data_IF_834299993925
#
_entry.id   IF_834299993925
#
_cell.length_a   1.000
_cell.length_b   1.000
_cell.length_c   1.000
_cell.angle_alpha   90.00
_cell.angle_beta   90.00
_cell.angle_gamma   90.00
#
_symmetry.space_group_name_H-M   'P 1'
#
loop_
_entity.id
_entity.type
_entity.pdbx_description
1 polymer ?
#
# COMPACT_ATOMS: atom_id res chain seq x y z
N UNK A 1 -15.05 -10.52 -2.66
CA UNK A 1 -14.13 -11.96 -2.66
C UNK A 1 -12.78 -11.12 -2.49
N UNK A 2 -11.99 -10.78 -1.53
CA UNK A 2 -10.90 -10.49 -1.65
C UNK A 2 -9.69 -11.27 -1.76
N UNK A 3 -9.24 -11.64 -2.92
CA UNK A 3 -7.94 -12.56 -3.04
C UNK A 3 -6.58 -11.60 -2.21
N UNK A 4 -6.40 -12.80 -1.71
CA UNK A 4 -4.77 -12.40 -1.01
C UNK A 4 -3.91 -12.63 -1.93
N UNK A 5 -2.89 -11.23 -2.70
CA UNK A 5 -1.87 -11.53 -3.60
C UNK A 5 -1.06 -11.19 -2.99
N UNK A 6 -0.22 -11.97 -2.44
CA UNK A 6 0.80 -12.42 -1.40
C UNK A 6 2.51 -12.11 -2.50
N UNK A 7 3.39 -11.18 -1.95
CA UNK A 7 4.18 -10.92 -3.26
C UNK A 7 5.91 -11.22 -1.77
N UNK A 8 6.39 -12.25 -2.00
CA UNK A 8 7.80 -12.06 -1.57
C UNK A 8 9.17 -10.98 -2.12
N UNK A 9 9.56 -10.53 -0.76
CA UNK A 9 10.91 -10.05 -1.60
C UNK A 9 11.73 -9.95 -2.19
N UNK A 10 12.87 -9.82 -3.04
CA UNK A 10 13.98 -10.40 -3.81
C UNK A 10 14.96 -11.13 -2.60
N UNK A 11 15.01 -10.86 -0.98
CA UNK A 11 16.01 -11.46 -0.46
C UNK A 11 15.06 -12.67 0.43
N UNK A 12 13.49 -12.74 -0.04
CA UNK A 12 12.50 -13.74 0.68
C UNK A 12 12.05 -13.63 1.82
N UNK A 13 12.77 -12.79 2.70
CA UNK A 13 12.78 -12.37 4.25
C UNK A 13 11.17 -11.98 4.60
N UNK A 14 10.46 -11.63 3.73
CA UNK A 14 8.68 -10.71 3.65
C UNK A 14 8.13 -11.01 2.95
N UNK A 15 7.36 -11.37 2.78
CA UNK A 15 6.16 -11.29 2.42
C UNK A 15 4.73 -10.56 2.70
N UNK A 16 4.18 -9.61 1.59
CA UNK A 16 3.22 -8.82 1.90
C UNK A 16 2.09 -8.90 0.73
N UNK A 17 0.98 -8.35 1.42
CA UNK A 17 -0.09 -8.22 0.66
C UNK A 17 -0.20 -6.78 -0.48
N UNK A 18 -0.77 -7.07 -1.41
CA UNK A 18 -0.76 -6.16 -2.21
C UNK A 18 -2.38 -5.81 -2.84
N UNK A 19 -2.95 -4.38 -2.86
CA UNK A 19 -4.29 -4.37 -3.41
C UNK A 19 -4.14 -3.74 -5.07
N UNK A 20 -5.12 -4.65 -5.77
CA UNK A 20 -5.20 -4.14 -7.02
C UNK A 20 -6.86 -2.96 -7.21
N UNK A 21 -6.45 -2.16 -7.31
CA UNK A 21 -8.27 -1.26 -7.96
C UNK A 21 -8.74 -2.57 -8.76
N UNK A 22 -10.08 -2.58 -8.52
CA UNK A 22 -11.00 -2.86 -9.13
C UNK A 22 -10.39 -4.16 -10.68
N UNK A 23 -9.34 -5.03 -10.27
CA UNK A 23 -8.40 -6.13 -11.09
C UNK A 23 -8.28 -5.36 -12.68
N UNK A 24 -8.26 -3.94 -12.43
CA UNK A 24 -7.86 -3.07 -13.79
C UNK A 24 -6.28 -3.93 -14.28
N UNK A 25 -5.67 -3.81 -12.86
CA UNK A 25 -3.56 -4.15 -13.49
C UNK A 25 -3.85 -5.70 -12.75
N UNK A 26 -3.31 -6.66 -13.43
CA UNK A 26 -3.37 -7.87 -12.82
C UNK A 26 -1.60 -7.67 -12.20
N UNK A 27 -1.68 -9.43 -11.53
CA UNK A 27 -0.44 -9.39 -10.79
C UNK A 27 0.67 -9.11 -11.12
N UNK A 28 0.35 -10.00 -12.67
CA UNK A 28 2.04 -9.95 -13.33
C UNK A 28 2.19 -8.32 -13.36
N UNK A 29 2.44 -7.26 -13.21
CA UNK A 29 2.57 -6.21 -13.38
C UNK A 29 3.12 -5.51 -12.42
N UNK A 30 3.50 -6.19 -11.11
CA UNK A 30 4.83 -6.58 -10.59
C UNK A 30 5.76 -7.65 -10.42
N UNK A 31 6.91 -6.74 -11.24
CA UNK A 31 8.14 -7.43 -11.63
C UNK A 31 9.04 -7.94 -10.89
N UNK A 32 9.08 -7.04 -9.59
CA UNK A 32 9.41 -7.64 -8.37
C UNK A 32 9.82 -6.54 -7.15
N UNK A 33 9.23 -7.23 -5.73
CA UNK A 33 9.75 -5.98 -4.75
C UNK A 33 10.91 -6.46 -3.56
N UNK A 34 11.18 -5.40 -3.36
CA UNK A 34 12.76 -4.94 -2.29
C UNK A 34 12.08 -4.72 -1.07
N UNK A 35 12.41 -5.41 -0.03
CA UNK A 35 12.25 -4.81 1.36
C UNK A 35 13.62 -4.07 1.52
N UNK A 36 13.45 -3.46 2.44
CA UNK A 36 14.68 -2.53 3.35
C UNK A 36 16.13 -3.37 3.63
N UNK A 37 15.59 -4.64 3.92
CA UNK A 37 16.71 -5.41 3.64
C UNK A 37 17.67 -5.18 2.73
N UNK A 38 16.84 -5.54 1.36
CA UNK A 38 17.69 -5.54 0.10
C UNK A 38 17.72 -4.89 -0.89
N UNK A 39 16.58 -3.52 -0.69
CA UNK A 39 16.89 -2.19 -1.23
C UNK A 39 18.36 -1.48 -1.80
N UNK A 40 18.93 -1.64 -0.61
CA UNK A 40 20.18 -0.86 -0.57
C UNK A 40 20.98 -1.51 -2.05
N UNK A 41 20.95 -1.97 -1.91
CA UNK A 41 22.10 -3.28 -3.10
C UNK A 41 21.65 -2.95 -4.45
N UNK A 42 20.61 -2.69 -4.26
CA UNK A 42 20.32 -2.21 -6.10
C UNK A 42 20.26 -1.32 -6.96
N UNK A 43 20.33 -1.69 -8.17
CA UNK A 43 20.29 0.22 -9.14
C UNK A 43 18.64 0.62 -9.39
N UNK A 44 18.19 1.84 -8.32
CA UNK A 44 17.00 2.43 -8.83
C UNK A 44 16.77 3.17 -10.16
N UNK A 45 15.52 2.42 -10.88
CA UNK A 45 15.02 3.33 -12.04
C UNK A 45 13.84 3.56 -11.69
N UNK A 46 13.44 4.79 -11.81
CA UNK A 46 12.33 5.74 -11.75
C UNK A 46 11.60 5.18 -12.80
N UNK A 47 11.88 5.09 -13.64
CA UNK A 47 10.87 4.55 -14.76
C UNK A 47 10.10 3.16 -14.74
N UNK A 48 10.37 2.70 -13.57
CA UNK A 48 9.83 1.30 -13.66
C UNK A 48 9.29 0.92 -11.85
N UNK A 49 10.62 1.68 -11.22
CA UNK A 49 10.16 1.63 -9.82
C UNK A 49 9.66 3.19 -8.85
N UNK A 50 9.13 2.30 -8.23
CA UNK A 50 9.00 3.24 -6.98
C UNK A 50 9.57 2.63 -5.59
N UNK A 51 9.48 3.96 -4.71
CA UNK A 51 10.20 3.82 -3.63
C UNK A 51 9.07 3.98 -2.23
N UNK A 52 8.93 3.67 -1.14
CA UNK A 52 8.00 4.27 -0.19
C UNK A 52 8.52 3.32 1.31
N UNK A 53 9.00 4.56 2.12
CA UNK A 53 9.87 4.45 3.52
C UNK A 53 11.00 2.20 3.39
N UNK A 54 12.02 3.11 2.27
CA UNK A 54 12.61 1.72 2.66
C UNK A 54 12.73 0.12 1.53
N UNK A 55 11.03 0.48 1.18
CA UNK A 55 10.75 -0.25 0.15
C UNK A 55 10.68 0.34 -1.08
N UNK A 56 10.87 -1.23 -2.08
CA UNK A 56 10.88 -0.71 -3.12
C UNK A 56 10.42 -2.03 -3.75
N UNK A 57 8.71 -1.38 -5.16
CA UNK A 57 8.25 -2.03 -6.13
C UNK A 57 8.87 -1.79 -7.35
N UNK A 58 9.00 -2.87 -8.31
CA UNK A 58 9.44 -2.64 -9.23
C UNK A 58 8.24 -2.82 -10.28
N UNK A 59 7.76 -2.70 -11.22
CA UNK A 59 6.54 -2.89 -12.10
C UNK A 59 7.02 -3.08 -13.53
N UNK A 60 6.63 -4.15 -13.82
CA UNK A 60 6.54 -4.84 -15.60
C UNK A 60 5.49 -2.85 -16.13
N UNK A 61 6.01 -2.38 -16.83
CA UNK A 61 5.46 -1.06 -16.81
C UNK A 61 5.01 -1.32 -18.80
N UNK A 62 5.41 -2.78 -18.91
CA UNK A 62 4.38 -2.55 -20.25
C UNK A 62 3.39 -3.86 -20.44
N UNK A 63 3.15 -4.73 -19.35
CA UNK A 63 1.88 -5.43 -19.10
C UNK A 63 1.36 -4.19 -18.37
N UNK A 64 1.89 -2.81 -17.12
CA UNK A 64 0.92 -1.88 -17.27
C UNK A 64 0.40 -1.00 -18.51
N UNK A 65 1.00 -1.04 -19.10
CA UNK A 65 0.69 0.21 -20.68
C UNK A 65 -0.36 -0.62 -21.60
N UNK A 66 0.11 -2.44 -21.62
CA UNK A 66 -1.16 -3.05 -21.98
C UNK A 66 -2.61 -2.56 -21.79
N UNK A 67 -2.91 -2.97 -20.29
CA UNK A 67 -3.35 -3.00 -19.11
C UNK A 67 -4.52 -1.67 -19.08
N UNK A 68 -3.49 -0.24 -19.22
CA UNK A 68 -3.98 1.04 -18.79
C UNK A 68 -4.96 1.37 -19.89
N UNK A 69 -5.51 0.33 -20.91
CA UNK A 69 -6.91 1.13 -21.64
C UNK A 69 -7.91 1.07 -21.18
N UNK A 70 -8.02 0.22 -19.58
CA UNK A 70 -9.25 0.52 -18.78
C UNK A 70 -9.28 1.71 -17.60
N UNK A 71 -7.89 2.31 -17.59
CA UNK A 71 -7.63 3.12 -16.33
C UNK A 71 -8.64 4.57 -17.29
N UNK A 72 -8.59 5.83 -16.11
CA UNK A 72 -8.79 7.00 -16.57
C UNK A 72 -7.77 7.30 -18.23
N UNK A 73 -8.16 7.91 -19.25
CA UNK A 73 -7.19 8.48 -19.79
C UNK A 73 -6.26 8.74 -19.43
N UNK A 74 -6.65 9.85 -18.48
CA UNK A 74 -5.12 11.24 -18.38
C UNK A 74 -4.44 10.29 -17.56
N UNK A 75 -4.61 8.68 -16.53
CA UNK A 75 -3.58 7.95 -15.62
C UNK A 75 -2.78 7.08 -17.32
N UNK A 76 -3.50 6.65 -18.30
CA UNK A 76 -3.19 5.99 -18.98
C UNK A 76 -2.17 6.65 -19.58
N UNK A 77 -2.28 7.59 -20.57
CA UNK A 77 -1.18 8.52 -21.41
C UNK A 77 -0.42 9.13 -20.90
N UNK A 78 -0.40 9.21 -19.20
CA UNK A 78 1.01 9.15 -18.50
C UNK A 78 1.21 8.52 -16.91
N UNK A 79 1.07 7.51 -17.39
CA UNK A 79 1.24 6.18 -16.37
C UNK A 79 3.11 6.12 -16.25
N UNK A 80 3.07 6.24 -15.23
CA UNK A 80 4.47 6.24 -14.37
C UNK A 80 4.02 5.01 -12.83
N UNK A 81 5.06 4.57 -12.40
CA UNK A 81 5.01 3.88 -10.91
C UNK A 81 4.47 4.56 -9.95
N UNK A 82 4.49 6.13 -9.96
CA UNK A 82 3.99 7.06 -9.05
C UNK A 82 2.41 7.01 -9.11
N UNK A 83 2.23 7.20 -10.82
CA UNK A 83 0.47 6.48 -10.72
C UNK A 83 -0.15 4.88 -10.59
N UNK A 84 0.82 4.43 -10.64
CA UNK A 84 0.32 3.13 -10.75
C UNK A 84 -0.22 2.83 -8.79
N UNK A 85 0.91 3.58 -8.21
CA UNK A 85 1.00 3.56 -6.86
C UNK A 85 -0.05 4.51 -5.89
N UNK A 86 0.21 5.66 -6.20
CA UNK A 86 -0.78 6.44 -5.64
C UNK A 86 -2.04 6.63 -5.89
N UNK A 87 -2.47 5.81 -6.99
CA UNK A 87 -4.03 5.90 -7.31
C UNK A 87 -4.67 4.10 -6.96
N UNK A 88 -3.87 3.61 -6.43
CA UNK A 88 -4.24 2.08 -5.60
C UNK A 88 -4.25 1.58 -6.66
N UNK A 89 -3.94 1.46 -7.98
CA UNK A 89 -3.98 0.42 -9.26
C UNK A 89 -3.14 -0.70 -9.15
N UNK A 90 -2.18 -0.67 -8.28
CA UNK A 90 -1.38 -1.87 -7.74
C UNK A 90 -0.21 -1.06 -6.42
N UNK A 91 -0.83 -1.38 -5.65
CA UNK A 91 -0.23 -1.12 -4.16
C UNK A 91 -0.66 -1.42 -2.72
N UNK A 92 0.05 -0.86 -1.74
CA UNK A 92 -0.15 -1.80 -0.19
C UNK A 92 -1.67 -1.93 0.05
N UNK A 93 -2.25 -3.43 0.65
CA UNK A 93 -2.88 -3.40 1.29
C UNK A 93 -2.74 -2.87 2.40
N UNK A 94 -3.86 -1.64 2.40
CA UNK A 94 -3.59 -0.48 3.31
C UNK A 94 -2.38 0.38 3.56
N UNK A 95 -2.07 0.86 4.31
CA UNK A 95 -1.19 2.51 4.57
C UNK A 95 0.06 1.86 4.26
N UNK A 96 0.71 0.72 4.48
CA UNK A 96 2.28 -0.32 4.43
C UNK A 96 2.06 -1.05 4.52
N UNK A 97 2.94 -2.26 4.13
CA UNK A 97 2.60 -3.74 3.65
C UNK A 97 2.12 -4.71 4.84
N UNK A 98 2.36 -4.10 6.02
CA UNK A 98 2.15 -4.74 7.03
C UNK A 98 0.63 -4.63 8.09
N UNK A 99 0.00 -3.07 7.26
CA UNK A 99 -0.92 -1.93 7.95
C UNK A 99 -2.24 -3.16 8.74
N UNK A 100 -2.73 -3.84 7.57
CA UNK A 100 -3.70 -4.80 7.89
C UNK A 100 -3.49 -5.39 9.60
N UNK A 101 -2.19 -6.01 9.91
CA UNK A 101 -1.73 -6.89 10.64
C UNK A 101 -1.75 -5.95 11.86
N UNK A 102 -1.09 -5.30 11.69
CA UNK A 102 -0.78 -3.88 12.99
C UNK A 102 -2.30 -3.36 13.29
N UNK A 103 -2.85 -3.10 12.19
CA UNK A 103 -4.34 -2.54 12.67
C UNK A 103 -5.18 -3.59 13.31
N UNK A 104 -5.22 -4.32 13.12
CA UNK A 104 -6.14 -5.69 14.01
C UNK A 104 -5.90 -5.63 15.21
N UNK A 105 -4.12 -5.64 15.65
CA UNK A 105 -4.04 -5.63 16.80
C UNK A 105 -4.29 -4.85 17.66
N UNK A 106 -3.70 -3.10 16.92
CA UNK A 106 -3.85 -1.99 17.79
C UNK A 106 -5.51 -2.04 18.16
N UNK A 107 -6.56 -2.84 17.10
CA UNK A 107 -7.78 -2.08 17.51
C UNK A 107 -8.65 -3.35 18.37
N UNK A 108 -8.05 -4.12 18.34
CA UNK A 108 -8.41 -5.28 19.48
C UNK A 108 -8.94 -5.00 20.87
N UNK A 109 -7.86 -4.07 21.75
CA UNK A 109 -8.13 -3.17 22.79
C UNK A 109 -9.22 -2.45 22.83
N UNK A 110 -9.60 -1.29 21.78
CA UNK A 110 -10.36 -0.41 21.76
C UNK A 110 -11.71 -1.14 21.77
N UNK A 111 -11.77 -2.08 20.40
CA UNK A 111 -13.24 -3.10 20.27
C UNK A 111 -13.81 -3.42 21.18
N UNK A 112 -12.82 -3.43 22.70
CA UNK A 112 -13.78 -4.14 24.00
C UNK A 112 -14.46 -3.04 24.71
N UNK A 113 -14.34 -2.00 24.70
CA UNK A 113 -14.71 -0.52 25.27
C UNK A 113 -16.32 -0.79 24.43
N UNK A 114 -16.43 -1.21 23.17
CA UNK A 114 -17.35 -1.01 22.25
C UNK A 114 -18.74 -1.63 22.96
N UNK A 115 -18.58 -2.76 24.02
CA UNK A 115 -19.70 -3.06 24.65
C UNK A 115 -19.93 -2.57 25.95
N UNK A 116 -19.28 -1.61 26.57
CA UNK A 116 -19.22 -1.39 27.73
C UNK A 116 -19.27 0.32 27.63
N UNK A 117 -19.28 1.54 27.16
CA UNK A 117 -19.75 2.10 26.64
C UNK A 117 -19.04 2.63 25.09
N UNK A 118 -19.91 2.45 24.74
CA UNK A 118 -20.42 2.44 23.05
C UNK A 118 -19.82 4.69 22.73
N UNK A 119 -20.20 5.05 23.42
CA UNK A 119 -19.85 6.58 23.18
C UNK A 119 -18.18 6.97 23.68
N UNK A 120 -17.54 6.23 24.43
CA UNK A 120 -16.44 6.01 24.93
C UNK A 120 -15.60 4.94 23.68
N UNK A 121 -15.90 4.49 23.41
CA UNK A 121 -15.60 3.52 21.59
C UNK A 121 -15.19 4.52 21.25
N UNK A 122 -16.33 5.15 20.45
CA UNK A 122 -16.31 6.22 19.11
C UNK A 122 -15.01 7.49 19.21
N UNK A 123 -15.02 7.76 20.26
CA UNK A 123 -14.24 8.56 21.20
C UNK A 123 -12.42 8.10 20.97
N UNK A 124 -12.68 7.02 21.48
CA UNK A 124 -11.25 6.26 21.38
C UNK A 124 -10.14 5.98 20.17
N UNK A 125 -11.49 5.45 19.18
CA UNK A 125 -11.37 5.18 18.00
C UNK A 125 -11.08 5.94 17.17
N UNK A 126 -11.60 7.37 17.15
CA UNK A 126 -11.46 8.58 16.67
C UNK A 126 -9.57 8.90 17.01
N UNK A 127 -9.49 9.16 18.19
CA UNK A 127 -7.98 9.02 18.76
C UNK A 127 -7.07 8.70 18.24
N UNK A 128 -7.60 7.21 18.28
CA UNK A 128 -6.49 6.40 17.90
C UNK A 128 -6.39 6.25 16.22
N UNK A 129 -6.73 6.61 15.35
CA UNK A 129 -7.23 6.85 13.77
C UNK A 129 -6.34 7.63 13.77
N UNK A 130 -6.93 9.07 14.32
CA UNK A 130 -5.81 10.51 14.23
C UNK A 130 -4.26 10.49 14.81
N UNK A 131 -4.11 9.71 15.67
CA UNK A 131 -2.56 9.24 16.72
C UNK A 131 -1.94 8.49 15.32
N UNK A 132 -2.74 7.27 14.93
CA UNK A 132 -2.34 6.48 13.66
C UNK A 132 -1.67 7.15 12.70
N UNK A 133 -2.30 8.05 12.10
CA UNK A 133 -2.63 8.54 10.72
C UNK A 133 -1.14 9.56 10.89
N UNK A 134 -1.15 10.46 12.00
CA UNK A 134 0.00 11.18 12.42
C UNK A 134 1.40 10.72 12.37
N UNK A 135 1.26 9.76 12.81
CA UNK A 135 2.38 8.70 13.53
C UNK A 135 3.12 8.32 12.00
N UNK A 136 2.03 7.41 11.02
CA UNK A 136 1.96 7.15 9.24
C UNK A 136 3.04 8.10 8.48
N UNK A 137 2.49 9.41 8.99
CA UNK A 137 2.93 10.92 8.14
C UNK A 137 3.99 11.10 8.21
N UNK A 138 4.75 11.60 9.57
CA UNK A 138 5.91 11.58 10.32
C UNK A 138 6.97 10.43 9.68
N UNK A 139 6.50 9.20 9.56
CA UNK A 139 7.54 8.19 9.02
C UNK A 139 7.57 8.13 7.82
N UNK A 140 6.74 9.18 6.62
CA UNK A 140 7.37 8.96 5.20
C UNK A 140 6.69 8.64 4.43
N UNK A 141 5.00 7.28 5.07
CA UNK A 141 4.79 6.53 4.16
C UNK A 141 3.71 6.97 3.01
N UNK A 142 3.90 7.11 2.17
CA UNK A 142 3.17 7.77 0.65
C UNK A 142 1.71 8.19 0.71
N UNK A 143 1.09 6.50 1.48
CA UNK A 143 -0.62 6.64 1.32
C UNK A 143 -1.03 7.62 2.68
N UNK A 144 -0.04 7.64 4.10
CA UNK A 144 -0.85 8.57 5.20
C UNK A 144 -0.58 9.79 4.81
N UNK A 145 -0.62 10.62 3.43
CA UNK A 145 -0.42 11.77 3.03
C UNK A 145 -2.12 12.31 2.12
N UNK A 146 -2.14 10.74 1.54
CA UNK A 146 -3.47 10.88 0.72
C UNK A 146 -4.82 10.92 1.82
N UNK A 147 -5.13 12.29 1.28
CA UNK A 147 -6.26 12.49 1.80
C UNK A 147 -7.66 11.29 0.99
N UNK A 148 -7.76 10.47 1.83
CA UNK A 148 -8.88 9.43 1.56
C UNK A 148 -10.49 10.51 1.68
N UNK A 149 -10.65 10.68 0.23
CA UNK A 149 -11.77 11.95 0.14
C UNK A 149 -12.75 11.30 -0.25
#
# INVERSE_FOLDING_TARGET
>A
MCMDHKFKCKCQNKEINFEFKNDILPHEVIASLYCPNCSGDMAFDPKTMIADNGWVIEYDMDVAKFMSTRMPKQHAENLTPEVIFDNNYCSWLGIYPDDQHDSAIEREEIMAIAKVNPRKYLTELRDWANNRMDRLKQQGWRKAHERFA
#
